data_IF_445890977030
#
_entry.id   IF_445890977030
#
_cell.length_a   1.000
_cell.length_b   1.000
_cell.length_c   1.000
_cell.angle_alpha   90.00
_cell.angle_beta   90.00
_cell.angle_gamma   90.00
#
_symmetry.space_group_name_H-M   'P 1'
#
loop_
_entity.id
_entity.type
_entity.pdbx_description
1 polymer ?
#
# COMPACT_ATOMS: atom_id res chain seq x y z
N UNK A 1 4.31 13.38 -17.02
CA UNK A 1 5.11 11.76 -16.99
C UNK A 1 4.39 10.79 -16.07
N UNK A 2 4.28 9.75 -16.57
CA UNK A 2 3.87 8.83 -15.78
C UNK A 2 4.90 8.17 -14.81
N UNK A 3 4.55 7.98 -13.43
CA UNK A 3 5.31 7.75 -12.60
C UNK A 3 5.61 6.04 -12.63
N UNK A 4 6.63 6.03 -12.80
CA UNK A 4 7.60 4.14 -12.97
C UNK A 4 8.27 3.89 -11.32
N UNK A 5 8.40 2.67 -11.19
CA UNK A 5 9.10 2.05 -10.15
C UNK A 5 11.01 2.95 -9.69
N UNK A 6 10.90 2.98 -11.15
CA UNK A 6 12.54 3.73 -11.52
C UNK A 6 12.92 4.74 -11.32
N UNK A 7 11.73 5.87 -11.58
CA UNK A 7 11.33 6.97 -11.22
C UNK A 7 11.35 7.09 -9.83
N UNK A 8 10.72 6.59 -8.77
CA UNK A 8 10.66 6.31 -7.64
C UNK A 8 11.61 5.93 -6.93
N UNK A 9 12.58 5.28 -7.31
CA UNK A 9 13.87 4.65 -6.70
C UNK A 9 14.82 5.86 -7.00
N UNK A 10 14.94 6.61 -7.94
CA UNK A 10 15.46 7.83 -8.50
C UNK A 10 15.37 8.97 -7.40
N UNK A 11 14.39 9.30 -7.15
CA UNK A 11 13.34 10.39 -6.12
C UNK A 11 14.23 9.86 -5.08
N UNK A 12 13.80 8.88 -4.28
CA UNK A 12 14.16 8.32 -3.22
C UNK A 12 15.46 8.40 -3.04
N UNK A 13 16.45 8.12 -3.81
CA UNK A 13 17.77 8.23 -3.89
C UNK A 13 18.44 9.98 -3.07
N UNK A 14 17.02 11.15 -4.11
CA UNK A 14 17.83 12.26 -3.31
C UNK A 14 17.24 12.25 -2.32
N UNK A 15 16.38 11.48 -1.19
CA UNK A 15 15.82 11.43 -0.17
C UNK A 15 16.66 11.69 1.27
N UNK A 16 16.64 12.14 2.33
CA UNK A 16 17.43 11.63 3.77
C UNK A 16 16.88 10.11 3.74
N UNK A 17 18.00 9.40 4.12
CA UNK A 17 17.61 7.95 4.19
C UNK A 17 17.14 7.72 5.38
N UNK A 18 15.71 6.82 5.28
CA UNK A 18 14.91 6.39 6.01
C UNK A 18 15.63 4.76 6.55
N UNK A 19 15.23 4.89 8.05
CA UNK A 19 15.19 3.91 8.40
C UNK A 19 14.06 2.90 9.04
N UNK A 20 14.17 1.68 8.45
CA UNK A 20 13.74 0.70 9.40
C UNK A 20 13.70 -0.07 9.74
N UNK A 21 12.71 -0.21 10.88
CA UNK A 21 12.05 -1.26 12.02
C UNK A 21 12.08 -2.71 11.72
N UNK A 22 12.55 -3.72 11.64
CA UNK A 22 12.14 -5.26 11.52
C UNK A 22 11.95 -5.95 12.27
N UNK A 23 10.41 -6.15 12.29
CA UNK A 23 9.92 -7.73 13.66
C UNK A 23 10.49 -8.81 12.90
N UNK A 24 10.82 -9.77 13.84
CA UNK A 24 11.69 -10.87 13.52
C UNK A 24 12.11 -10.98 12.43
N UNK A 25 13.16 -10.22 12.50
CA UNK A 25 14.12 -10.36 11.50
C UNK A 25 14.92 -11.53 11.00
N UNK A 26 15.33 -12.74 11.55
CA UNK A 26 15.64 -13.62 11.08
C UNK A 26 15.00 -14.77 10.47
N UNK A 27 15.30 -14.28 9.06
CA UNK A 27 14.64 -14.22 7.24
C UNK A 27 14.96 -14.50 6.63
N UNK A 28 15.21 -15.40 5.28
CA UNK A 28 16.78 -15.31 4.69
C UNK A 28 16.07 -13.60 3.56
N UNK A 29 14.48 -13.81 2.88
CA UNK A 29 13.97 -12.69 1.79
C UNK A 29 14.39 -11.63 2.54
N UNK A 30 14.07 -11.75 3.94
CA UNK A 30 13.96 -9.88 4.63
C UNK A 30 15.31 -9.66 5.01
N UNK A 31 16.60 -10.33 5.28
CA UNK A 31 17.99 -9.79 5.17
C UNK A 31 18.34 -9.74 3.99
N UNK A 32 17.80 -10.57 2.80
CA UNK A 32 18.15 -9.67 1.36
C UNK A 32 17.47 -8.56 1.04
N UNK A 33 16.19 -8.32 1.11
CA UNK A 33 15.37 -7.19 0.84
C UNK A 33 16.01 -6.03 1.84
N UNK A 34 16.70 -5.84 3.08
CA UNK A 34 16.82 -4.76 3.56
C UNK A 34 18.49 -4.47 3.61
N UNK A 35 19.03 -5.44 3.42
CA UNK A 35 20.63 -5.39 2.31
C UNK A 35 20.59 -4.77 1.17
N UNK A 36 19.21 -4.85 0.25
CA UNK A 36 19.69 -4.26 -1.07
C UNK A 36 19.29 -2.69 -1.24
N UNK A 37 18.03 -3.07 -0.07
CA UNK A 37 18.03 -1.00 0.34
C UNK A 37 18.88 -0.59 0.67
N UNK A 38 19.96 -0.95 1.63
CA UNK A 38 20.91 -0.38 2.41
C UNK A 38 22.08 -0.15 1.40
N UNK A 39 22.13 -1.17 0.39
CA UNK A 39 23.32 -0.79 -0.61
C UNK A 39 22.95 -0.29 -1.72
N UNK A 40 21.44 0.52 -2.01
CA UNK A 40 21.04 1.42 -2.71
C UNK A 40 20.89 3.13 -2.42
N UNK A 41 21.48 2.73 -1.01
CA UNK A 41 21.32 4.52 -0.50
C UNK A 41 19.80 4.44 -0.37
N UNK A 42 18.38 3.47 0.24
CA UNK A 42 17.37 3.77 0.25
C UNK A 42 16.83 3.88 1.42
N UNK A 43 17.48 2.89 1.72
CA UNK A 43 16.97 2.62 3.50
C UNK A 43 18.10 2.11 4.77
N UNK A 44 18.16 2.56 5.78
CA UNK A 44 18.88 1.28 6.84
C UNK A 44 17.72 1.10 7.50
N UNK A 45 18.58 -0.09 8.20
CA UNK A 45 17.33 -0.87 9.23
C UNK A 45 17.91 -1.29 10.58
N UNK A 46 16.76 -1.39 11.62
CA UNK A 46 16.89 -1.64 12.79
C UNK A 46 16.52 -3.26 12.63
N UNK A 47 16.89 -4.09 13.11
CA UNK A 47 17.09 -5.79 13.22
C UNK A 47 16.23 -6.02 14.24
N UNK A 48 15.21 -6.61 14.50
CA UNK A 48 14.61 -6.72 16.08
C UNK A 48 14.74 -8.42 15.58
N UNK A 49 14.84 -9.54 16.58
CA UNK A 49 14.79 -10.83 16.61
C UNK A 49 15.56 -11.60 17.00
N UNK A 50 15.74 -12.80 17.05
CA UNK A 50 16.81 -14.00 17.42
C UNK A 50 18.35 -13.45 16.69
N UNK A 51 18.76 -12.40 17.24
CA UNK A 51 20.15 -12.04 17.31
C UNK A 51 21.11 -13.41 16.11
N UNK A 52 21.19 -14.38 16.97
CA UNK A 52 21.99 -15.72 17.11
C UNK A 52 21.62 -15.85 15.02
N UNK A 53 20.44 -16.51 14.77
CA UNK A 53 20.07 -16.64 14.28
C UNK A 53 20.18 -15.50 12.62
N UNK A 54 19.96 -14.50 13.45
CA UNK A 54 19.89 -13.19 12.15
C UNK A 54 21.13 -13.34 11.75
N UNK A 55 22.30 -13.09 12.65
CA UNK A 55 23.75 -12.83 12.09
C UNK A 55 23.95 -14.50 11.20
N UNK A 56 23.58 -15.81 11.74
CA UNK A 56 23.50 -17.10 10.70
C UNK A 56 23.20 -17.17 9.97
N UNK A 57 21.85 -16.73 9.58
CA UNK A 57 21.23 -16.04 8.05
C UNK A 57 22.01 -15.36 7.44
N UNK A 58 22.39 -14.12 7.65
CA UNK A 58 23.37 -12.81 7.01
C UNK A 58 24.71 -13.63 6.59
N UNK A 59 25.38 -14.36 7.16
CA UNK A 59 26.61 -15.22 6.87
C UNK A 59 26.58 -16.05 6.04
N UNK A 60 25.31 -16.91 5.81
CA UNK A 60 25.22 -18.05 4.60
C UNK A 60 24.94 -17.12 4.01
N UNK A 61 24.63 -16.04 3.99
CA UNK A 61 23.94 -15.39 2.77
C UNK A 61 25.12 -13.64 1.91
N UNK A 62 25.81 -14.21 2.84
CA UNK A 62 27.61 -13.26 2.58
C UNK A 62 26.41 -11.43 3.06
N UNK A 63 26.11 -11.22 3.47
CA UNK A 63 25.52 -9.85 3.86
C UNK A 63 26.47 -9.48 5.33
N UNK A 64 26.69 -8.60 4.72
CA UNK A 64 27.88 -7.69 5.80
C UNK A 64 26.92 -6.91 6.99
N UNK A 65 26.61 -7.49 8.61
CA UNK A 65 25.83 -6.71 9.44
C UNK A 65 26.59 -6.08 10.32
N UNK A 66 28.12 -5.04 9.67
CA UNK A 66 29.07 -4.42 10.37
C UNK A 66 27.96 -3.21 10.52
N UNK A 67 27.81 -2.39 11.38
CA UNK A 67 27.51 -1.38 11.76
C UNK A 67 25.70 -1.20 11.63
N UNK A 68 25.05 -2.46 11.47
CA UNK A 68 24.14 -2.51 11.66
C UNK A 68 23.08 -2.79 13.39
N UNK A 69 22.31 -2.17 13.98
CA UNK A 69 21.69 -1.87 14.50
C UNK A 69 20.75 -3.05 14.98
N UNK A 70 21.13 -4.14 15.83
CA UNK A 70 20.52 -5.58 16.27
C UNK A 70 19.81 -5.19 17.56
N UNK A 71 18.45 -6.08 17.48
CA UNK A 71 17.80 -6.01 18.86
C UNK A 71 17.65 -7.28 19.32
N UNK A 72 18.49 -8.09 20.22
CA UNK A 72 18.22 -9.42 20.62
C UNK A 72 16.39 -9.62 20.91
N UNK A 73 15.96 -10.34 20.32
CA UNK A 73 14.74 -10.41 20.93
C UNK A 73 13.94 -11.88 20.43
N UNK A 74 14.32 -13.02 21.12
CA UNK A 74 13.82 -14.02 19.77
C UNK A 74 12.37 -14.51 20.13
N UNK A 75 11.95 -13.86 21.38
CA UNK A 75 10.00 -14.17 21.40
C UNK A 75 9.59 -13.00 19.80
N UNK A 76 8.57 -13.40 19.37
CA UNK A 76 8.24 -12.97 18.42
C UNK A 76 7.09 -12.03 18.44
N UNK A 77 6.36 -12.02 19.62
CA UNK A 77 5.32 -10.98 19.83
C UNK A 77 6.29 -9.56 20.59
N UNK A 78 7.14 -10.05 21.90
CA UNK A 78 8.02 -9.27 21.95
C UNK A 78 8.39 -8.36 21.14
N UNK A 79 9.03 -9.13 20.34
CA UNK A 79 10.06 -8.91 18.64
C UNK A 79 9.29 -7.17 18.09
N UNK A 80 7.80 -7.99 17.46
CA UNK A 80 7.17 -6.87 16.76
C UNK A 80 6.42 -5.65 18.03
N UNK A 81 6.31 -5.92 19.17
CA UNK A 81 5.98 -4.69 20.37
C UNK A 81 6.90 -3.86 20.35
N UNK A 82 8.79 -4.31 20.76
CA UNK A 82 9.94 -3.24 20.42
C UNK A 82 10.20 -2.68 18.72
N UNK A 83 9.94 -3.86 18.06
CA UNK A 83 10.07 -2.78 16.35
C UNK A 83 9.09 -1.98 16.18
N UNK A 84 7.85 -1.89 16.38
CA UNK A 84 6.97 -0.99 16.47
C UNK A 84 7.17 0.15 17.33
N UNK A 85 7.82 -0.23 18.25
CA UNK A 85 8.02 1.21 19.32
C UNK A 85 8.85 2.37 19.13
N UNK A 86 9.86 1.30 18.39
CA UNK A 86 11.25 1.89 17.78
C UNK A 86 10.34 3.23 16.78
N UNK A 87 9.34 2.74 15.47
CA UNK A 87 8.43 3.68 15.06
C UNK A 87 7.64 4.81 15.71
N UNK A 88 6.97 4.28 16.47
CA UNK A 88 6.02 4.99 17.66
C UNK A 88 7.45 6.25 17.97
N UNK A 89 8.17 5.96 18.75
CA UNK A 89 9.55 6.89 19.36
C UNK A 89 10.28 8.00 18.18
N UNK A 90 9.60 7.34 17.30
CA UNK A 90 10.57 8.10 16.00
C UNK A 90 11.88 7.76 15.83
N UNK A 91 12.11 6.51 16.46
CA UNK A 91 13.87 5.81 16.01
C UNK A 91 14.27 5.44 14.87
N UNK A 92 12.45 4.83 14.03
CA UNK A 92 12.26 4.69 13.11
C UNK A 92 11.63 5.14 12.54
N UNK A 93 11.07 5.70 10.69
CA UNK A 93 10.51 6.36 9.87
C UNK A 93 9.73 5.00 9.67
N UNK A 94 10.22 3.55 9.52
CA UNK A 94 9.20 2.75 8.94
C UNK A 94 8.92 1.11 9.72
N UNK A 95 8.15 0.76 9.96
CA UNK A 95 7.68 -0.57 10.67
C UNK A 95 7.11 -2.05 9.42
N UNK A 96 8.46 -2.64 9.37
CA UNK A 96 8.27 -3.86 8.43
C UNK A 96 8.43 -5.25 8.96
N UNK A 97 7.38 -6.08 8.36
CA UNK A 97 6.92 -7.00 8.93
C UNK A 97 7.98 -8.28 8.71
N UNK A 98 8.91 -9.08 9.39
CA UNK A 98 9.76 -10.10 9.21
C UNK A 98 9.26 -11.71 9.35
N UNK A 99 9.81 -12.59 9.79
CA UNK A 99 9.08 -13.80 10.23
C UNK A 99 7.83 -14.02 10.83
N UNK A 100 7.04 -12.71 10.88
CA UNK A 100 5.98 -13.23 11.79
C UNK A 100 4.58 -13.33 11.10
N UNK A 101 3.28 -13.75 11.69
CA UNK A 101 2.11 -14.22 11.04
C UNK A 101 0.94 -12.33 10.94
N UNK A 102 0.50 -12.75 10.20
CA UNK A 102 -0.02 -11.24 9.77
C UNK A 102 -1.34 -10.74 11.09
N UNK A 103 -1.83 -11.50 11.81
CA UNK A 103 -2.28 -10.98 12.97
C UNK A 103 -1.41 -10.62 14.19
N UNK A 104 -0.43 -10.98 14.20
CA UNK A 104 0.56 -10.60 15.45
C UNK A 104 1.21 -9.10 14.97
N UNK A 105 1.54 -9.13 13.54
CA UNK A 105 2.02 -7.48 12.76
C UNK A 105 0.47 -6.74 13.20
N UNK A 106 -0.22 -7.05 12.92
CA UNK A 106 -1.67 -5.75 12.68
C UNK A 106 -1.65 -5.67 14.17
N UNK A 107 -1.69 -6.69 15.05
CA UNK A 107 -1.72 -6.75 16.59
C UNK A 107 -0.85 -5.40 16.96
N UNK A 108 0.33 -5.22 16.64
CA UNK A 108 1.32 -4.94 17.53
C UNK A 108 1.40 -3.14 16.79
N UNK A 109 0.59 -3.02 15.76
CA UNK A 109 0.40 -1.69 15.02
C UNK A 109 -0.95 -1.02 15.80
N UNK A 110 -1.63 -1.39 16.37
CA UNK A 110 -2.90 -1.31 16.96
C UNK A 110 -2.67 -1.39 18.24
N UNK A 111 -1.88 -1.41 19.20
CA UNK A 111 -1.35 -1.51 20.36
C UNK A 111 -1.65 -0.09 20.49
N UNK A 112 -2.31 0.32 21.91
CA UNK A 112 -2.86 0.95 22.62
C UNK A 112 -1.42 1.88 23.44
N UNK A 113 -0.71 1.48 23.46
CA UNK A 113 0.65 2.39 24.32
C UNK A 113 1.84 2.31 23.42
N UNK A 114 2.33 1.66 22.29
CA UNK A 114 3.41 1.59 21.83
C UNK A 114 2.85 1.05 20.37
N UNK A 115 1.74 1.18 19.70
CA UNK A 115 1.13 0.91 18.48
C UNK A 115 1.09 2.26 17.34
N UNK A 116 0.62 2.32 15.94
CA UNK A 116 0.82 3.45 15.26
C UNK A 116 -0.37 4.16 15.10
N UNK A 117 -1.30 3.96 15.74
CA UNK A 117 -3.03 4.27 15.67
C UNK A 117 -2.80 6.21 15.84
N UNK A 118 -3.50 6.64 14.62
CA UNK A 118 -3.69 8.17 14.40
C UNK A 118 -4.77 8.32 14.57
N UNK A 119 -5.83 7.32 14.94
CA UNK A 119 -7.31 8.18 14.80
C UNK A 119 -8.05 7.29 13.60
N UNK A 120 -7.31 7.38 12.31
CA UNK A 120 -7.29 6.97 10.65
C UNK A 120 -7.52 5.40 10.91
N UNK A 121 -8.53 4.85 9.78
CA UNK A 121 -8.81 3.75 9.62
C UNK A 121 -7.38 3.10 8.78
N UNK A 122 -7.12 2.26 9.32
CA UNK A 122 -5.59 1.19 9.01
C UNK A 122 -6.68 0.57 7.00
N UNK A 123 -5.80 0.60 6.78
CA UNK A 123 -5.91 -0.10 4.68
C UNK A 123 -4.78 -0.02 4.50
N UNK A 124 -5.17 -1.08 3.35
CA UNK A 124 -4.19 -1.38 2.66
C UNK A 124 -4.03 -0.56 1.42
N UNK A 125 -2.92 -0.43 0.62
CA UNK A 125 -2.80 -0.05 -0.92
C UNK A 125 -1.22 -0.71 -1.03
N UNK A 126 -1.68 -1.27 -2.16
CA UNK A 126 -0.71 -2.00 -3.48
C UNK A 126 -0.44 -1.62 -4.35
N UNK A 127 0.67 -1.00 -4.25
CA UNK A 127 1.23 -0.40 -6.07
C UNK A 127 1.84 -1.48 -7.10
N UNK A 128 1.87 -1.47 -8.30
CA UNK A 128 1.60 -2.10 -9.41
C UNK A 128 2.23 -1.25 -10.44
N UNK A 129 3.45 -1.97 -11.21
CA UNK A 129 3.74 -1.23 -12.41
C UNK A 129 3.66 -2.39 -13.57
N UNK A 130 2.45 -2.51 -14.33
CA UNK A 130 2.25 -3.65 -15.07
C UNK A 130 2.18 -3.19 -16.20
N UNK A 131 2.53 -4.41 -16.85
CA UNK A 131 3.49 -4.65 -18.65
C UNK A 131 1.98 -4.06 -19.38
N UNK A 132 2.24 -3.02 -20.20
CA UNK A 132 1.37 -2.76 -20.87
C UNK A 132 0.30 -1.71 -20.13
N UNK A 133 0.56 -0.77 -19.50
CA UNK A 133 -0.25 0.02 -18.41
C UNK A 133 0.89 1.33 -18.62
N UNK A 134 1.02 2.29 -18.76
CA UNK A 134 2.02 3.16 -18.89
C UNK A 134 1.91 3.60 -17.20
N UNK A 135 0.98 4.22 -16.90
CA UNK A 135 0.93 4.26 -15.15
C UNK A 135 1.01 3.07 -14.30
N UNK A 136 1.23 4.03 -12.62
CA UNK A 136 1.36 3.12 -11.96
C UNK A 136 0.00 2.60 -11.34
N UNK A 137 -0.54 1.93 -10.97
CA UNK A 137 -2.16 1.18 -10.15
C UNK A 137 -1.59 0.86 -9.03
N UNK A 138 -2.48 1.78 -8.55
CA UNK A 138 -2.52 1.74 -6.91
C UNK A 138 -4.23 1.04 -6.29
N UNK A 139 -4.15 -0.06 -5.74
CA UNK A 139 -4.71 -0.71 -5.29
C UNK A 139 -5.55 -0.79 -3.97
N UNK A 140 -6.91 -0.40 -3.63
CA UNK A 140 -7.07 -0.44 -2.44
C UNK A 140 -8.75 -1.05 -1.76
N UNK A 141 -9.16 -1.21 -1.06
CA UNK A 141 -8.67 -2.11 -0.34
C UNK A 141 -9.06 -4.00 -0.61
N UNK A 142 -7.19 -4.17 -0.45
CA UNK A 142 -7.09 -5.56 -1.03
C UNK A 142 -6.81 -6.84 0.04
N UNK A 143 -6.77 -6.27 1.32
CA UNK A 143 -6.14 -6.98 2.20
C UNK A 143 -6.75 -7.15 4.49
N UNK A 144 -7.11 -5.58 4.22
CA UNK A 144 -7.41 -5.45 5.42
C UNK A 144 -9.37 -4.96 5.66
N UNK A 145 -9.78 -4.29 5.04
CA UNK A 145 -11.50 -4.25 4.88
C UNK A 145 -11.96 -4.87 4.32
N UNK A 146 -12.91 -5.53 5.42
CA UNK A 146 -13.44 -6.57 4.87
C UNK A 146 -14.88 -6.30 3.75
N UNK A 147 -15.57 -5.59 4.61
CA UNK A 147 -16.72 -4.77 3.27
C UNK A 147 -16.77 -3.74 3.95
N UNK A 148 -16.29 -2.41 3.15
CA UNK A 148 -16.21 -1.34 3.26
C UNK A 148 -17.24 -0.45 3.44
N UNK A 149 -18.32 0.40 4.27
CA UNK A 149 -18.95 1.26 4.45
C UNK A 149 -18.86 2.20 3.17
N UNK A 150 -19.76 2.98 2.85
CA UNK A 150 -19.83 3.91 2.34
C UNK A 150 -18.61 5.34 2.95
N UNK A 151 -18.90 5.48 4.22
CA UNK A 151 -18.01 6.47 4.91
C UNK A 151 -16.32 5.66 5.10
N UNK A 152 -16.10 4.25 4.93
CA UNK A 152 -14.98 3.98 4.91
C UNK A 152 -14.41 3.88 3.68
N UNK A 153 -15.12 3.41 2.79
CA UNK A 153 -14.86 4.08 1.17
C UNK A 153 -13.96 5.51 0.85
N UNK A 154 -14.30 6.25 1.89
CA UNK A 154 -14.08 7.76 1.44
C UNK A 154 -12.80 7.43 2.45
N UNK A 155 -12.47 6.95 3.08
CA UNK A 155 -11.02 6.88 3.82
C UNK A 155 -10.19 5.86 2.88
N UNK A 156 -10.90 4.83 2.86
CA UNK A 156 -10.20 4.44 1.67
C UNK A 156 -9.43 5.30 0.27
N UNK A 157 -10.11 5.72 -0.06
CA UNK A 157 -9.99 7.37 -1.23
C UNK A 157 -8.69 8.26 -0.63
N UNK A 158 -9.15 8.53 0.57
CA UNK A 158 -7.93 9.55 1.36
C UNK A 158 -6.10 8.69 1.62
N UNK A 159 -6.68 7.76 2.06
CA UNK A 159 -5.05 6.77 1.98
C UNK A 159 -4.53 6.81 0.97
N UNK A 160 -5.25 6.08 0.12
CA UNK A 160 -4.64 5.93 -1.27
C UNK A 160 -4.48 6.87 -2.41
N UNK A 161 -4.82 8.56 -1.95
CA UNK A 161 -4.59 9.43 -2.69
C UNK A 161 -3.20 9.94 -2.12
N UNK A 162 -3.07 9.98 -0.81
CA UNK A 162 -1.65 10.54 0.08
C UNK A 162 -0.94 9.57 -0.52
N UNK A 163 -0.61 8.35 -0.85
CA UNK A 163 0.01 7.07 -1.59
C UNK A 163 0.56 7.54 -2.57
N UNK A 164 -0.68 8.10 -3.62
CA UNK A 164 -0.27 8.18 -5.11
C UNK A 164 0.11 9.52 -5.30
N UNK A 165 0.07 10.52 -4.55
CA UNK A 165 0.88 11.61 -4.16
C UNK A 165 2.04 11.72 -4.29
N UNK A 166 2.60 10.72 -2.77
CA UNK A 166 3.86 10.68 -2.83
C UNK A 166 4.62 9.92 -3.72
N UNK A 167 3.84 9.06 -4.49
CA UNK A 167 4.66 8.68 -5.58
C UNK A 167 4.39 9.53 -7.02
N UNK A 168 4.26 10.74 -6.62
CA UNK A 168 4.51 11.97 -7.36
C UNK A 168 3.10 12.10 -8.61
N UNK A 169 1.72 11.17 -8.69
CA UNK A 169 0.63 11.84 -8.81
C UNK A 169 0.03 12.72 -8.75
N UNK A 170 0.24 13.67 -9.52
CA UNK A 170 -0.79 15.10 -8.61
C UNK A 170 -1.95 15.30 -8.69
N UNK A 171 -2.86 14.28 -9.08
CA UNK A 171 -4.24 14.23 -9.19
C UNK A 171 -4.49 13.08 -9.47
N UNK A 172 -4.90 12.13 -9.01
CA UNK A 172 -5.11 10.76 -9.05
C UNK A 172 -6.29 10.87 -10.09
N UNK A 173 -6.82 9.54 -10.49
CA UNK A 173 -7.67 9.44 -11.02
C UNK A 173 -8.39 8.03 -10.61
N UNK A 174 -9.77 7.88 -9.81
CA UNK A 174 -10.13 7.20 -8.48
C UNK A 174 -11.19 6.23 -9.56
N UNK A 175 -11.66 4.89 -10.13
CA UNK A 175 -12.48 4.06 -10.40
C UNK A 175 -13.00 3.29 -9.30
N UNK A 176 -14.01 3.66 -8.72
CA UNK A 176 -14.92 2.80 -7.53
C UNK A 176 -15.28 1.94 -8.77
N UNK A 177 -15.05 0.56 -8.48
CA UNK A 177 -14.80 -0.69 -9.27
C UNK A 177 -16.34 -1.35 -9.31
N UNK A 178 -16.93 -1.62 -10.19
CA UNK A 178 -18.20 -2.56 -10.01
C UNK A 178 -17.72 -3.86 -11.39
N UNK A 179 -19.02 -4.35 -11.78
CA UNK A 179 -19.12 -5.39 -12.69
C UNK A 179 -19.67 -4.39 -13.88
N UNK A 180 -20.64 -3.52 -13.83
CA UNK A 180 -21.38 -2.80 -14.90
C UNK A 180 -20.95 -1.13 -14.05
N UNK A 181 -21.06 -0.38 -15.44
CA UNK A 181 -20.73 1.30 -15.04
C UNK A 181 -22.04 2.33 -15.13
N UNK A 182 -23.09 1.33 -15.31
CA UNK A 182 -24.52 2.01 -14.41
C UNK A 182 -24.97 1.79 -13.41
N UNK A 183 -25.72 2.57 -12.62
CA UNK A 183 -26.19 2.84 -11.08
C UNK A 183 -27.01 1.59 -11.61
N UNK A 184 -27.45 0.20 -10.32
CA UNK A 184 -27.96 -0.93 -10.08
C UNK A 184 -28.10 -0.89 -8.83
N UNK A 185 -29.92 -0.30 -8.41
CA UNK A 185 -29.98 -0.77 -6.54
C UNK A 185 -29.62 -1.96 -6.22
N UNK A 186 -29.84 -3.06 -7.39
CA UNK A 186 -29.62 -4.04 -6.69
C UNK A 186 -28.27 -4.36 -6.87
N UNK A 187 -27.14 -3.47 -7.02
CA UNK A 187 -25.90 -3.66 -7.09
C UNK A 187 -25.48 -2.55 -5.96
N UNK A 188 -25.18 -2.80 -5.04
CA UNK A 188 -25.29 -1.67 -3.72
C UNK A 188 -23.59 -1.06 -4.26
N UNK A 189 -22.85 -1.24 -4.84
CA UNK A 189 -21.46 -1.04 -5.09
C UNK A 189 -21.34 -0.56 -6.29
N UNK A 190 -22.71 -0.32 -7.07
CA UNK A 190 -22.78 0.71 -8.45
C UNK A 190 -23.10 1.93 -7.34
N UNK A 191 -23.82 1.84 -6.18
CA UNK A 191 -24.91 2.90 -6.08
C UNK A 191 -23.83 3.76 -4.49
N UNK A 192 -22.90 2.89 -4.39
CA UNK A 192 -21.41 3.63 -3.40
C UNK A 192 -20.49 4.18 -4.54
N UNK A 193 -20.18 3.56 -5.15
CA UNK A 193 -19.76 4.38 -6.11
C UNK A 193 -20.04 5.80 -7.19
N UNK A 194 -21.28 5.91 -7.22
CA UNK A 194 -22.02 7.21 -7.85
C UNK A 194 -22.30 8.31 -6.84
N UNK A 195 -22.38 7.90 -5.46
CA UNK A 195 -21.90 8.27 -4.62
C UNK A 195 -20.97 8.97 -4.59
N UNK A 196 -20.03 8.22 -4.20
CA UNK A 196 -18.44 8.91 -4.07
C UNK A 196 -17.74 9.95 -5.29
N UNK A 197 -18.41 9.93 -6.29
CA UNK A 197 -17.98 10.64 -7.35
C UNK A 197 -19.28 11.88 -7.30
N UNK A 198 -19.97 11.56 -6.66
CA UNK A 198 -20.89 12.84 -6.60
C UNK A 198 -20.39 14.14 -5.12
N UNK A 199 -19.11 13.19 -4.31
CA UNK A 199 -19.32 13.47 -3.14
C UNK A 199 -17.67 14.11 -3.44
N UNK A 200 -16.68 13.76 -4.66
CA UNK A 200 -16.18 14.47 -5.42
C UNK A 200 -16.17 15.61 -5.78
N UNK A 201 -17.35 15.78 -6.66
CA UNK A 201 -18.06 17.04 -7.44
C UNK A 201 -18.21 17.56 -6.69
N UNK A 202 -19.12 17.91 -5.26
CA UNK A 202 -19.23 18.40 -4.24
C UNK A 202 -18.32 18.81 -3.09
N UNK A 203 -16.91 18.53 -3.61
CA UNK A 203 -15.62 18.80 -2.85
C UNK A 203 -15.30 17.84 -1.37
N UNK A 204 -16.14 16.99 -1.06
CA UNK A 204 -16.15 16.27 0.26
C UNK A 204 -14.91 15.43 -0.27
N UNK A 205 -14.66 14.85 -1.00
CA UNK A 205 -13.19 14.14 -1.33
C UNK A 205 -12.61 14.99 -2.26
N UNK A 206 -11.24 15.18 -2.00
CA UNK A 206 -10.44 16.25 -3.06
C UNK A 206 -9.17 15.45 -2.44
N UNK A 207 -7.96 16.23 -3.87
CA UNK A 207 -6.99 15.88 -4.33
C UNK A 207 -6.87 14.73 -5.30
N UNK A 208 -7.93 14.52 -6.00
CA UNK A 208 -7.96 13.80 -7.04
C UNK A 208 -9.41 13.95 -7.64
N UNK A 209 -9.86 12.75 -8.73
CA UNK A 209 -10.61 12.81 -9.45
C UNK A 209 -11.61 12.05 -9.23
N UNK A 210 -12.80 11.51 -8.25
CA UNK A 210 -13.31 10.35 -8.83
C UNK A 210 -14.58 10.12 -9.93
N UNK A 211 -14.36 8.88 -10.43
CA UNK A 211 -15.19 8.35 -11.72
C UNK A 211 -16.07 7.07 -11.85
N UNK A 212 -16.72 6.68 -10.80
CA UNK A 212 -17.91 5.47 -11.07
C UNK A 212 -19.25 5.71 -11.40
N UNK A 213 -19.47 4.37 -11.31
CA UNK A 213 -19.07 2.52 -11.48
C UNK A 213 -18.13 3.01 -12.90
N UNK A 214 -17.21 1.92 -12.60
CA UNK A 214 -16.35 1.68 -13.84
C UNK A 214 -16.35 -0.03 -13.40
N UNK A 215 -16.13 -0.56 -14.96
CA UNK A 215 -15.56 -2.32 -14.84
C UNK A 215 -13.94 -1.81 -14.91
N UNK A 216 -13.12 -2.91 -14.46
CA UNK A 216 -11.82 -3.26 -14.36
C UNK A 216 -11.08 -2.74 -15.49
N UNK A 217 -12.07 -3.58 -16.65
CA UNK A 217 -11.43 -3.50 -17.98
C UNK A 217 -11.40 -1.84 -18.75
N UNK A 218 -12.39 -1.13 -18.61
CA UNK A 218 -12.80 0.32 -19.15
C UNK A 218 -11.72 1.61 -18.16
N UNK A 219 -11.71 1.05 -17.02
CA UNK A 219 -10.57 1.83 -15.83
C UNK A 219 -9.31 2.15 -15.93
N UNK A 220 -8.75 0.57 -16.91
CA UNK A 220 -7.45 0.67 -16.64
C UNK A 220 -7.28 0.33 -18.30
N UNK A 221 -8.40 0.31 -19.62
CA UNK A 221 -7.84 0.10 -20.91
C UNK A 221 -8.26 0.95 -21.92
N UNK A 222 -7.85 1.75 -22.41
CA UNK A 222 -7.87 3.00 -23.27
C UNK A 222 -9.13 2.47 -24.61
N UNK A 223 -8.23 1.53 -24.64
CA UNK A 223 -9.35 0.81 -25.62
C UNK A 223 -10.68 0.08 -25.39
N UNK A 224 -10.72 -0.85 -24.35
CA UNK A 224 -12.00 -0.93 -23.99
C UNK A 224 -13.06 -0.18 -23.34
N UNK A 225 -12.17 1.28 -23.04
CA UNK A 225 -13.12 2.34 -22.59
C UNK A 225 -13.42 3.13 -24.48
N UNK A 226 -12.66 3.02 -25.30
CA UNK A 226 -13.19 3.39 -26.54
C UNK A 226 -14.67 2.67 -27.23
N UNK A 227 -13.81 1.34 -26.89
CA UNK A 227 -14.98 0.15 -27.64
C UNK A 227 -16.48 0.77 -26.80
N UNK A 228 -16.64 0.50 -25.80
CA UNK A 228 -18.21 0.39 -24.96
C UNK A 228 -18.21 2.01 -24.92
N UNK A 229 -17.95 3.04 -25.62
CA UNK A 229 -18.45 4.40 -25.48
C UNK A 229 -18.11 5.39 -24.29
N UNK A 230 -17.15 4.94 -23.40
CA UNK A 230 -16.42 5.48 -22.22
C UNK A 230 -15.31 6.29 -22.17
N UNK A 231 -15.13 6.69 -23.44
CA UNK A 231 -13.73 7.43 -23.48
C UNK A 231 -14.28 8.88 -23.30
N UNK A 232 -15.20 9.58 -22.97
CA UNK A 232 -15.32 10.83 -22.46
C UNK A 232 -15.26 11.14 -20.92
N UNK A 233 -15.24 9.66 -20.50
CA UNK A 233 -15.39 9.62 -18.87
C UNK A 233 -13.65 10.10 -17.80
N UNK A 234 -13.60 11.12 -17.43
CA UNK A 234 -12.31 11.55 -16.79
C UNK A 234 -11.34 10.37 -16.23
N UNK A 235 -12.10 8.89 -15.61
CA UNK A 235 -11.11 7.96 -15.10
C UNK A 235 -10.76 6.62 -16.27
N UNK A 236 -11.87 6.79 -17.28
CA UNK A 236 -11.70 5.63 -17.66
C UNK A 236 -10.86 5.34 -19.29
N UNK A 237 -9.50 3.96 -18.71
CA UNK A 237 -8.60 3.92 -19.84
C UNK A 237 -7.71 4.47 -18.87
N UNK A 238 -7.67 5.02 -17.75
CA UNK A 238 -6.73 5.91 -17.47
C UNK A 238 -6.66 6.16 -15.43
N UNK A 239 -7.36 5.12 -14.97
CA UNK A 239 -7.48 5.16 -13.26
C UNK A 239 -6.56 5.15 -13.11
N UNK A 240 -5.73 5.73 -12.10
CA UNK A 240 -4.72 5.56 -11.04
C UNK A 240 -4.91 4.30 -10.06
N UNK A 241 -5.78 4.75 -9.06
CA UNK A 241 -5.95 4.58 -7.88
C UNK A 241 -8.17 3.38 -8.27
N UNK A 242 -7.93 2.38 -8.11
CA UNK A 242 -8.53 1.12 -8.21
C UNK A 242 -9.15 1.03 -7.15
N UNK A 243 -10.35 1.58 -6.44
CA UNK A 243 -11.01 1.08 -5.43
C UNK A 243 -12.34 -0.15 -5.30
N UNK A 244 -11.93 -0.99 -4.44
CA UNK A 244 -12.50 -2.50 -5.15
C UNK A 244 -13.60 -2.29 -3.93
N UNK A 245 -14.86 -2.92 -4.00
CA UNK A 245 -15.93 -2.51 -3.57
C UNK A 245 -16.01 -3.66 -2.46
N UNK A 246 -15.31 -4.87 -1.83
CA UNK A 246 -14.90 -5.53 -0.77
C UNK A 246 -13.50 -6.10 -1.19
N UNK A 247 -13.24 -6.97 0.33
CA UNK A 247 -11.99 -7.82 0.06
C UNK A 247 -11.90 -9.11 -0.83
N UNK A 248 -12.59 -9.73 -1.18
CA UNK A 248 -12.99 -10.78 -1.75
C UNK A 248 -12.59 -10.49 -3.73
N UNK A 249 -13.02 -9.34 -4.19
CA UNK A 249 -12.85 -8.78 -5.43
C UNK A 249 -11.21 -7.99 -5.31
N UNK A 250 -11.14 -7.68 -4.11
CA UNK A 250 -9.75 -6.81 -4.32
C UNK A 250 -8.15 -8.07 -4.19
N UNK A 251 -8.45 -8.71 -2.79
CA UNK A 251 -7.65 -9.42 -3.14
C UNK A 251 -7.62 -10.71 -3.82
N UNK A 252 -8.25 -11.14 -4.42
CA UNK A 252 -8.07 -12.03 -5.92
C UNK A 252 -7.59 -11.43 -7.06
N UNK A 253 -7.84 -9.97 -7.65
CA UNK A 253 -7.41 -9.09 -8.21
C UNK A 253 -6.08 -8.88 -8.09
N UNK A 254 -5.57 -8.63 -6.83
CA UNK A 254 -3.95 -8.01 -6.46
C UNK A 254 -3.16 -9.62 -6.45
N UNK A 255 -3.89 -10.91 -6.20
CA UNK A 255 -3.15 -11.89 -6.37
C UNK A 255 -2.86 -12.46 -7.96
N UNK A 256 -3.47 -11.83 -8.31
CA UNK A 256 -3.40 -12.37 -10.14
C UNK A 256 -2.62 -11.58 -11.14
N UNK A 257 -2.51 -10.61 -10.13
CA UNK A 257 -1.85 -9.60 -11.03
C UNK A 257 0.28 -9.90 -10.29
#
# INVERSE_FOLDING_TARGET
MSASFDDLISRVKECDKKVVAVAAAEDDAVLEAVSAAHAQGIADAILVGDEAKIREIAAGLNIDLTGWRIINEPDKVQASLKAVKLAHDGEADMYMKGLIDTKTFLKSILDKEVGLRTGRMLSHVAVFQVKGIDQLLFLTDVAFVTYPTLEDKVQLIDNAVEVAHACGVACPKVAPLAAVEVVNPKMPCTVDADELRRMNVEGKITGCVVDGPLSMDIAIEPEAAAHKGAQDRPAAGHADILLFPDIQAGNICYKTL
#
